data_IF_890990250355
#
_entry.id   IF_890990250355
#
_cell.length_a   1.000
_cell.length_b   1.000
_cell.length_c   1.000
_cell.angle_alpha   90.00
_cell.angle_beta   90.00
_cell.angle_gamma   90.00
#
_symmetry.space_group_name_H-M   'P 1'
#
loop_
_entity.id
_entity.type
_entity.pdbx_description
1 polymer ?
#
# COMPACT_ATOMS: atom_id res chain seq x y z
N UNK A 1 -2.89 19.15 43.41
CA UNK A 1 -3.02 18.28 42.70
C UNK A 1 -2.88 18.24 41.54
N UNK A 2 -1.98 17.70 40.00
CA UNK A 2 -2.50 17.58 38.62
C UNK A 2 -4.14 17.30 38.77
N UNK A 3 -4.58 17.35 37.83
CA UNK A 3 -5.96 16.83 37.00
C UNK A 3 -6.68 18.31 36.35
N UNK A 4 -7.69 17.48 35.62
CA UNK A 4 -8.73 18.81 35.44
C UNK A 4 -10.07 19.00 36.39
N UNK A 5 -10.47 20.28 36.50
CA UNK A 5 -11.06 20.32 37.58
C UNK A 5 -12.87 20.36 36.34
N UNK A 6 -14.00 19.76 37.00
CA UNK A 6 -15.04 19.93 36.65
C UNK A 6 -16.46 19.98 37.60
N UNK A 7 -17.21 20.88 36.94
CA UNK A 7 -18.06 21.57 37.99
C UNK A 7 -19.35 20.95 37.48
N UNK A 8 -20.39 20.38 38.48
CA UNK A 8 -21.22 19.61 38.04
C UNK A 8 -22.41 20.14 39.32
N UNK A 9 -23.86 20.42 39.23
CA UNK A 9 -24.51 20.79 40.45
C UNK A 9 -23.96 21.51 41.80
N UNK A 10 -23.54 22.12 41.66
CA UNK A 10 -22.38 23.40 42.60
C UNK A 10 -21.86 22.28 42.99
N UNK A 11 -21.06 20.91 42.84
CA UNK A 11 -20.05 19.94 43.46
C UNK A 11 -18.41 20.01 41.93
N UNK A 12 -17.55 20.45 42.93
CA UNK A 12 -16.55 20.27 41.88
C UNK A 12 -15.36 19.24 42.37
N UNK A 13 -15.54 18.37 40.99
CA UNK A 13 -14.72 17.06 40.78
C UNK A 13 -13.26 17.53 40.12
N UNK A 14 -11.92 17.22 40.87
CA UNK A 14 -10.63 16.59 40.37
C UNK A 14 -10.83 15.49 39.67
N UNK A 15 -10.61 15.32 38.26
CA UNK A 15 -10.00 14.55 37.64
C UNK A 15 -8.38 14.38 37.66
N UNK A 16 -7.52 13.23 38.01
CA UNK A 16 -6.23 12.90 38.37
C UNK A 16 -6.34 12.00 36.80
N UNK A 17 -4.76 12.22 36.80
CA UNK A 17 -4.39 11.45 35.21
C UNK A 17 -4.52 10.06 35.63
N UNK A 18 -4.72 9.30 36.58
CA UNK A 18 -4.35 8.06 36.75
C UNK A 18 -5.60 7.21 36.80
N UNK A 19 -6.83 8.10 37.02
CA UNK A 19 -8.04 7.53 36.86
C UNK A 19 -8.76 7.90 37.75
N UNK A 20 -8.22 8.50 39.33
CA UNK A 20 -8.63 8.85 40.30
C UNK A 20 -9.60 10.02 40.23
N UNK A 21 -10.95 10.48 40.98
CA UNK A 21 -11.49 11.35 40.79
C UNK A 21 -11.20 11.65 42.51
N UNK A 22 -10.84 12.92 42.97
CA UNK A 22 -11.08 13.42 44.09
C UNK A 22 -11.88 14.94 44.34
N UNK A 23 -12.72 14.35 45.12
CA UNK A 23 -13.70 16.62 45.95
C UNK A 23 -13.02 16.70 47.32
N UNK A 24 -12.86 17.58 47.62
CA UNK A 24 -11.82 18.35 48.93
C UNK A 24 -10.59 17.51 49.38
N UNK A 25 -10.16 17.00 48.50
CA UNK A 25 -8.99 15.83 48.84
C UNK A 25 -8.92 14.59 49.03
N UNK A 26 -10.55 14.01 48.83
CA UNK A 26 -10.91 12.89 49.12
C UNK A 26 -10.75 11.89 48.01
N UNK A 27 -10.58 10.99 47.72
CA UNK A 27 -11.26 10.28 46.68
C UNK A 27 -12.33 9.67 46.63
N UNK A 28 -12.96 10.16 45.68
CA UNK A 28 -15.18 10.27 45.55
C UNK A 28 -15.59 9.04 44.43
N UNK A 29 -14.60 8.36 43.33
CA UNK A 29 -14.58 7.32 42.51
C UNK A 29 -13.69 7.61 41.60
N UNK A 30 -14.16 7.25 40.42
CA UNK A 30 -12.64 7.01 39.07
C UNK A 30 -13.63 7.77 37.78
N UNK A 31 -12.83 7.48 36.93
CA UNK A 31 -13.60 8.75 35.79
C UNK A 31 -12.87 7.72 34.67
N UNK A 32 -13.71 7.78 33.42
CA UNK A 32 -13.20 7.30 31.94
C UNK A 32 -14.01 8.17 31.13
N UNK A 33 -14.06 7.80 30.00
CA UNK A 33 -14.51 8.42 28.76
C UNK A 33 -15.93 7.37 28.30
N UNK A 34 -16.81 8.20 27.78
CA UNK A 34 -17.78 7.43 27.12
C UNK A 34 -17.27 7.49 25.60
N UNK A 35 -18.43 6.85 24.71
CA UNK A 35 -18.67 6.35 22.91
C UNK A 35 -18.66 7.90 22.64
N UNK A 36 -18.97 8.85 23.18
CA UNK A 36 -18.92 9.92 22.52
C UNK A 36 -18.36 11.43 23.34
N UNK A 37 -17.08 10.64 23.80
CA UNK A 37 -15.95 11.26 24.18
C UNK A 37 -16.16 12.15 25.55
N UNK A 38 -17.30 12.12 26.53
CA UNK A 38 -17.20 13.22 27.47
C UNK A 38 -16.82 12.22 28.35
N UNK A 39 -16.28 13.06 29.46
CA UNK A 39 -15.45 12.22 30.77
C UNK A 39 -16.96 12.06 31.89
N UNK A 40 -16.72 10.65 31.98
CA UNK A 40 -17.50 9.91 32.77
C UNK A 40 -17.46 9.85 34.07
N UNK A 41 -17.46 9.90 35.12
CA UNK A 41 -16.92 9.80 36.80
C UNK A 41 -18.37 9.26 37.39
N UNK A 42 -17.63 8.07 37.56
CA UNK A 42 -18.41 6.77 38.39
C UNK A 42 -18.30 7.02 40.18
N UNK A 43 -18.94 7.41 40.89
CA UNK A 43 -18.87 7.93 42.29
C UNK A 43 -18.67 6.22 43.03
N UNK A 44 -18.44 6.15 44.35
CA UNK A 44 -18.07 5.11 45.11
C UNK A 44 -19.53 4.52 45.43
N UNK A 45 -20.73 5.09 45.10
CA UNK A 45 -21.60 4.51 45.30
C UNK A 45 -22.10 4.17 44.08
N UNK A 46 -21.59 3.99 43.24
CA UNK A 46 -22.44 3.73 41.73
C UNK A 46 -22.95 4.70 40.78
N UNK A 47 -23.31 5.62 41.13
CA UNK A 47 -23.97 6.71 40.83
C UNK A 47 -22.70 7.46 39.66
N UNK A 48 -23.09 8.04 38.29
CA UNK A 48 -22.12 8.35 37.26
C UNK A 48 -22.63 10.08 36.59
N UNK A 49 -21.96 10.59 36.30
CA UNK A 49 -22.06 11.72 36.13
C UNK A 49 -21.17 12.26 35.01
N UNK A 50 -21.36 12.91 33.79
CA UNK A 50 -20.89 12.89 32.05
C UNK A 50 -20.90 14.57 32.73
N UNK A 51 -19.66 15.11 31.74
CA UNK A 51 -19.22 16.05 31.52
C UNK A 51 -18.79 15.99 29.74
N UNK A 52 -19.25 17.75 29.41
CA UNK A 52 -18.78 17.78 28.02
C UNK A 52 -17.52 18.73 28.26
N UNK A 53 -16.32 17.91 27.15
CA UNK A 53 -15.05 18.49 27.35
C UNK A 53 -14.70 18.54 25.44
N UNK A 54 -13.83 19.67 25.58
CA UNK A 54 -12.98 19.49 23.92
C UNK A 54 -11.27 19.13 24.26
N UNK A 55 -11.03 17.86 23.61
CA UNK A 55 -9.93 17.12 23.29
C UNK A 55 -9.23 18.08 22.01
N UNK A 56 -8.07 17.98 22.25
CA UNK A 56 -7.16 18.58 21.14
C UNK A 56 -5.79 17.67 21.78
N UNK A 57 -4.98 17.55 20.41
CA UNK A 57 -3.43 17.66 20.47
C UNK A 57 -2.68 18.95 20.19
N UNK A 58 -1.94 19.94 20.95
CA UNK A 58 -1.46 21.08 21.22
C UNK A 58 -0.23 20.69 20.06
N UNK A 59 -0.06 21.88 19.94
CA UNK A 59 1.70 22.19 18.62
C UNK A 59 2.77 21.07 19.34
N UNK A 60 2.72 20.52 20.24
CA UNK A 60 3.68 19.70 20.58
C UNK A 60 3.14 18.57 20.77
N UNK A 61 2.03 17.88 19.93
CA UNK A 61 2.12 16.59 19.75
C UNK A 61 1.45 16.01 21.16
N UNK A 62 0.90 16.96 22.21
CA UNK A 62 0.84 15.99 23.34
C UNK A 62 -1.24 16.43 23.37
N UNK A 63 -1.48 15.91 24.24
CA UNK A 63 -3.25 15.38 24.22
C UNK A 63 -3.40 16.55 25.87
N UNK A 64 -4.35 17.31 25.27
CA UNK A 64 -4.81 18.13 26.21
C UNK A 64 -6.45 18.17 26.17
N UNK A 65 -7.17 18.33 27.47
CA UNK A 65 -8.70 18.39 27.53
C UNK A 65 -8.78 19.35 28.05
N UNK A 66 -9.79 20.08 27.74
CA UNK A 66 -10.57 21.39 28.83
C UNK A 66 -11.65 21.36 28.74
N UNK A 67 -12.58 22.13 29.46
CA UNK A 67 -13.55 22.53 30.33
C UNK A 67 -14.06 23.41 30.98
N UNK A 68 -14.97 24.31 30.27
CA UNK A 68 -15.54 25.44 31.10
C UNK A 68 -14.24 26.48 31.29
N UNK A 69 -13.40 26.50 30.14
CA UNK A 69 -12.07 27.71 30.26
C UNK A 69 -10.93 27.31 30.87
N UNK A 70 -11.24 25.60 31.73
CA UNK A 70 -10.12 25.40 32.16
C UNK A 70 -9.11 24.00 31.13
N UNK A 71 -7.67 24.43 31.18
CA UNK A 71 -7.25 22.93 30.33
C UNK A 71 -6.35 22.30 31.44
N UNK A 72 -5.95 21.06 30.59
CA UNK A 72 -4.96 20.08 31.01
C UNK A 72 -4.59 19.27 31.01
N UNK A 73 -2.91 19.30 30.25
CA UNK A 73 -2.21 18.62 29.51
C UNK A 73 -1.46 17.45 30.38
N UNK A 74 -1.80 16.19 29.90
CA UNK A 74 -1.70 15.08 30.32
C UNK A 74 -0.03 14.95 30.98
N UNK A 75 0.60 15.84 29.59
CA UNK A 75 1.99 15.95 29.75
C UNK A 75 2.80 16.78 30.43
N UNK A 76 2.02 17.38 31.41
CA UNK A 76 2.77 18.59 32.66
C UNK A 76 3.09 17.41 33.48
N UNK A 77 2.23 16.74 34.06
CA UNK A 77 2.32 15.91 35.00
C UNK A 77 3.87 15.16 35.26
N UNK A 78 4.81 15.52 36.17
CA UNK A 78 6.09 15.72 35.76
C UNK A 78 6.51 13.58 35.90
N UNK A 79 5.59 12.62 36.20
CA UNK A 79 6.10 11.33 36.67
C UNK A 79 4.53 10.97 35.34
N UNK A 80 4.42 11.32 34.59
CA UNK A 80 3.64 11.28 33.47
C UNK A 80 4.67 10.74 32.46
N UNK A 81 4.25 9.99 31.75
CA UNK A 81 4.76 9.31 30.67
C UNK A 81 3.75 8.97 29.00
N UNK A 82 3.15 9.51 28.86
CA UNK A 82 2.04 9.65 28.08
C UNK A 82 2.36 8.97 26.52
N UNK A 83 1.24 7.78 26.45
CA UNK A 83 1.65 7.07 24.91
C UNK A 83 0.16 6.81 24.83
N UNK A 84 0.57 6.75 23.12
CA UNK A 84 -0.98 6.99 21.85
C UNK A 84 -0.82 5.64 21.24
N UNK A 85 -2.01 4.70 21.24
CA UNK A 85 -2.14 3.69 20.25
C UNK A 85 -3.54 3.88 20.02
N UNK A 86 -3.42 3.04 18.56
CA UNK A 86 -5.28 2.59 18.38
C UNK A 86 -5.33 1.27 18.28
N UNK A 87 -7.14 1.38 18.51
CA UNK A 87 -7.56 -0.43 18.50
C UNK A 87 -8.60 0.09 17.49
N UNK A 88 -8.92 -0.37 16.57
CA UNK A 88 -10.40 -0.45 15.46
C UNK A 88 -10.09 1.33 14.92
N UNK A 89 -9.22 2.34 15.14
CA UNK A 89 -9.35 3.55 14.71
C UNK A 89 -9.15 3.84 16.22
N UNK A 90 -10.09 3.45 17.11
CA UNK A 90 -10.19 4.16 19.00
C UNK A 90 -9.00 4.88 18.86
N UNK A 91 -8.62 5.42 19.48
CA UNK A 91 -7.08 5.94 20.46
C UNK A 91 -7.66 6.00 21.60
N UNK A 92 -6.74 4.83 21.94
CA UNK A 92 -6.38 4.56 23.48
C UNK A 92 -5.38 5.23 24.08
N UNK A 93 -5.95 5.89 25.24
CA UNK A 93 -4.77 7.15 25.47
C UNK A 93 -4.17 6.43 27.01
N UNK A 94 -2.89 6.20 27.01
CA UNK A 94 -2.38 6.19 28.76
C UNK A 94 -1.74 7.22 29.21
N UNK A 95 -1.99 7.77 30.14
CA UNK A 95 -1.32 8.72 30.67
C UNK A 95 0.01 8.77 31.29
N UNK A 96 0.40 7.60 31.50
CA UNK A 96 1.21 6.99 32.17
C UNK A 96 1.57 5.32 31.29
N UNK A 97 1.95 5.12 30.27
CA UNK A 97 2.39 3.47 29.72
C UNK A 97 2.98 2.60 31.21
N UNK A 98 3.47 3.06 31.67
CA UNK A 98 3.65 2.27 33.09
C UNK A 98 2.64 1.99 34.62
N UNK A 99 1.20 2.62 33.85
CA UNK A 99 0.32 2.58 34.56
C UNK A 99 -0.81 2.01 34.32
N UNK A 100 -1.92 0.75 34.95
CA UNK A 100 -2.75 0.64 33.99
C UNK A 100 -4.04 1.07 33.78
N UNK A 101 -3.73 2.59 34.14
CA UNK A 101 -5.07 3.13 33.65
C UNK A 101 -4.67 3.90 31.76
N UNK A 102 -6.19 3.67 31.47
CA UNK A 102 -6.13 4.17 29.81
C UNK A 102 -7.65 4.45 29.76
N UNK A 103 -7.91 5.33 29.11
CA UNK A 103 -8.84 5.61 28.51
C UNK A 103 -9.37 5.69 27.05
N UNK A 104 -10.40 6.02 26.17
CA UNK A 104 -10.82 6.00 24.32
C UNK A 104 -11.38 6.99 24.06
N UNK A 105 -10.68 7.52 23.05
CA UNK A 105 -11.21 8.83 22.66
C UNK A 105 -11.41 8.08 20.91
N UNK A 106 -12.84 8.61 20.46
CA UNK A 106 -13.34 7.70 19.10
C UNK A 106 -12.86 9.62 18.39
N UNK A 107 -12.02 9.20 17.17
CA UNK A 107 -11.96 10.18 16.46
C UNK A 107 -12.31 9.78 15.14
N UNK A 108 -12.15 10.54 14.26
CA UNK A 108 -12.08 10.65 12.38
C UNK A 108 -10.40 10.94 12.25
N UNK A 109 -9.98 10.06 11.50
CA UNK A 109 -9.11 10.45 10.98
C UNK A 109 -8.56 10.85 9.49
N UNK A 110 -7.63 11.77 9.05
CA UNK A 110 -7.14 12.06 7.34
C UNK A 110 -5.85 12.21 7.48
N UNK A 111 -5.07 11.99 6.47
CA UNK A 111 -3.55 12.10 6.08
C UNK A 111 -3.62 13.44 5.24
N UNK A 112 -2.94 14.53 5.57
CA UNK A 112 -2.56 15.94 4.77
C UNK A 112 -1.60 15.27 3.65
N UNK A 113 -1.49 16.17 2.82
CA UNK A 113 -0.46 16.68 1.90
C UNK A 113 0.95 16.35 2.64
N UNK A 114 1.34 16.85 3.85
CA UNK A 114 2.80 16.77 4.52
C UNK A 114 2.70 15.96 5.05
N UNK A 115 1.72 14.74 4.84
CA UNK A 115 1.54 13.47 5.94
C UNK A 115 1.84 13.34 7.24
N UNK A 116 1.29 14.58 7.77
CA UNK A 116 0.72 14.89 9.07
C UNK A 116 -0.32 14.02 9.00
N UNK A 117 -0.98 13.71 10.28
CA UNK A 117 -2.04 13.30 10.73
C UNK A 117 -3.06 13.94 10.95
N UNK A 118 -4.44 14.15 11.05
CA UNK A 118 -5.16 14.93 11.40
C UNK A 118 -6.42 13.73 12.44
N UNK A 119 -6.65 14.56 13.51
CA UNK A 119 -7.48 13.69 14.31
C UNK A 119 -8.69 15.01 14.94
N UNK A 120 -9.94 14.05 14.37
CA UNK A 120 -11.44 14.90 14.63
C UNK A 120 -12.25 14.29 15.73
N UNK A 121 -11.84 14.95 16.92
CA UNK A 121 -12.29 14.16 18.06
C UNK A 121 -13.83 15.76 18.45
N UNK A 122 -14.32 15.18 18.50
CA UNK A 122 -16.12 16.41 18.75
C UNK A 122 -16.11 17.53 18.05
N UNK A 123 -15.82 16.64 16.38
CA UNK A 123 -16.00 18.07 15.55
C UNK A 123 -14.31 19.04 15.70
N UNK A 124 -13.48 18.39 16.71
CA UNK A 124 -12.40 19.80 16.81
C UNK A 124 -11.27 18.72 16.22
N UNK A 125 -10.86 19.42 15.07
CA UNK A 125 -9.78 18.54 14.27
C UNK A 125 -8.30 19.32 15.16
N UNK A 126 -7.54 18.24 14.88
CA UNK A 126 -6.03 19.03 15.67
C UNK A 126 -4.83 18.37 14.68
N UNK A 127 -3.65 18.42 14.18
CA UNK A 127 -2.71 18.28 13.60
C UNK A 127 -1.79 17.24 14.64
N UNK A 128 -1.54 16.09 14.14
CA UNK A 128 -0.23 15.17 14.76
C UNK A 128 0.67 15.64 13.64
N UNK A 129 2.04 15.96 14.01
CA UNK A 129 3.14 16.07 13.57
C UNK A 129 4.08 15.06 13.31
N UNK A 130 4.09 14.13 12.51
CA UNK A 130 4.75 12.71 12.42
C UNK A 130 5.52 12.18 10.74
N UNK A 131 4.99 10.84 10.91
CA UNK A 131 5.01 10.24 9.66
C UNK A 131 4.67 9.38 9.59
N UNK A 132 4.15 8.47 8.21
CA UNK A 132 3.87 7.02 8.20
C UNK A 132 5.39 6.42 7.73
N UNK A 133 5.80 4.97 8.11
CA UNK A 133 7.00 4.13 7.80
C UNK A 133 6.63 3.11 8.42
N UNK A 134 6.81 2.27 7.42
CA UNK A 134 6.73 0.61 7.97
C UNK A 134 7.08 -0.14 6.83
N UNK A 135 8.30 -1.35 7.18
CA UNK A 135 8.70 -2.35 6.72
C UNK A 135 8.02 -3.37 6.33
N UNK A 136 6.34 -3.64 6.44
CA UNK A 136 5.09 -4.64 6.33
C UNK A 136 4.17 -4.92 6.02
N UNK A 137 4.10 -3.61 4.73
CA UNK A 137 2.69 -3.04 4.28
C UNK A 137 2.46 -2.58 5.52
N UNK A 138 1.82 -2.25 6.72
CA UNK A 138 1.08 -1.42 7.65
C UNK A 138 0.80 -0.52 7.54
N UNK A 139 -0.31 0.21 7.75
CA UNK A 139 -0.47 1.56 8.14
C UNK A 139 0.72 1.96 9.79
N UNK A 140 1.07 2.68 9.87
CA UNK A 140 2.00 2.84 10.98
C UNK A 140 2.16 4.31 11.07
N UNK A 141 1.44 5.38 11.86
CA UNK A 141 2.03 6.59 11.89
C UNK A 141 2.91 6.89 13.24
N UNK A 142 4.02 6.83 12.51
CA UNK A 142 4.81 7.70 14.09
C UNK A 142 4.78 8.97 14.48
N UNK A 143 4.54 9.38 15.60
CA UNK A 143 5.22 10.77 16.43
C UNK A 143 5.64 10.44 17.32
N UNK A 144 6.32 11.99 18.12
CA UNK A 144 6.89 12.55 19.51
C UNK A 144 6.29 13.59 19.97
N UNK A 145 6.14 13.56 21.12
CA UNK A 145 6.19 14.84 21.94
C UNK A 145 7.28 15.72 21.57
N UNK A 146 6.78 17.11 21.19
CA UNK A 146 8.00 18.10 20.77
C UNK A 146 8.93 18.42 21.29
N UNK A 147 8.14 18.42 22.70
CA UNK A 147 9.15 18.50 23.85
C UNK A 147 10.26 17.74 24.21
N UNK A 148 9.92 16.53 24.35
CA UNK A 148 10.51 15.65 24.31
C UNK A 148 10.23 14.37 23.34
N UNK A 149 11.48 14.02 22.48
CA UNK A 149 11.53 13.20 21.56
C UNK A 149 11.80 11.86 21.97
N UNK A 150 12.56 11.69 23.07
CA UNK A 150 12.01 10.09 23.37
C UNK A 150 10.58 10.01 23.51
N UNK A 151 9.91 10.69 24.06
CA UNK A 151 7.92 10.07 24.32
C UNK A 151 7.61 10.56 23.26
N UNK A 152 7.86 8.69 22.03
CA UNK A 152 7.43 8.52 20.55
C UNK A 152 5.92 7.91 20.84
N UNK A 153 5.24 8.00 20.08
CA UNK A 153 4.12 6.77 20.01
C UNK A 153 4.06 6.23 18.36
N UNK A 154 3.16 5.52 18.19
CA UNK A 154 2.67 4.90 17.22
C UNK A 154 1.19 4.33 17.22
N UNK A 155 0.69 5.00 15.76
CA UNK A 155 -1.07 4.30 16.17
C UNK A 155 -0.44 3.31 14.34
N UNK A 156 -1.01 2.63 14.44
CA UNK A 156 -1.51 1.24 13.79
C UNK A 156 -2.89 1.16 12.97
N UNK A 157 -2.91 1.03 12.30
CA UNK A 157 -4.37 1.06 11.39
C UNK A 157 -4.43 -0.05 10.96
N UNK A 158 -5.85 -0.76 11.22
CA UNK A 158 -5.94 -2.38 10.45
C UNK A 158 -7.08 -1.59 9.47
N UNK A 159 -6.63 -2.79 8.17
CA UNK A 159 -7.42 -2.42 7.03
C UNK A 159 -6.83 -3.34 5.84
N UNK A 160 -6.92 -2.50 4.48
CA UNK A 160 -6.69 -3.17 2.93
C UNK A 160 -5.91 -1.88 2.66
N UNK A 161 -5.10 -2.33 1.86
CA UNK A 161 -4.87 -1.40 0.34
C UNK A 161 -5.50 -1.83 -0.72
N UNK A 162 -5.65 -0.46 -1.52
CA UNK A 162 -6.12 -0.27 -3.04
C UNK A 162 -5.20 0.80 -3.44
N UNK A 163 -5.47 0.32 -4.94
CA UNK A 163 -4.44 1.30 -5.73
C UNK A 163 -5.52 2.21 -6.76
N UNK A 164 -5.34 3.35 -7.02
CA UNK A 164 -5.79 3.87 -7.74
C UNK A 164 -4.91 4.62 -9.03
N UNK A 165 -5.47 5.02 -10.07
CA UNK A 165 -4.24 5.80 -11.07
C UNK A 165 -5.37 7.54 -11.25
N UNK A 166 -4.40 8.40 -10.57
CA UNK A 166 -4.74 10.21 -11.02
C UNK A 166 -4.64 10.53 -12.56
N UNK A 167 -5.26 11.00 -13.03
CA UNK A 167 -5.97 11.93 -13.99
C UNK A 167 -4.42 12.20 -14.32
N UNK A 168 -3.18 11.87 -14.16
CA UNK A 168 -1.96 12.36 -14.75
C UNK A 168 -1.47 11.26 -15.18
N UNK A 169 -1.99 10.30 -14.89
CA UNK A 169 -1.50 8.38 -14.91
C UNK A 169 -0.42 8.42 -13.80
N UNK A 170 -0.89 8.84 -12.25
CA UNK A 170 0.44 8.21 -11.17
C UNK A 170 -0.26 7.58 -10.82
N UNK A 171 0.24 6.15 -10.52
CA UNK A 171 -0.17 5.34 -9.54
C UNK A 171 -0.09 5.64 -8.05
N UNK A 172 -1.26 5.65 -7.33
CA UNK A 172 -1.41 6.19 -5.82
C UNK A 172 -1.86 4.98 -5.03
N UNK A 173 -1.90 5.02 -3.94
CA UNK A 173 -2.37 4.19 -3.21
C UNK A 173 -3.19 5.04 -2.30
N UNK A 174 -4.25 3.83 -1.58
CA UNK A 174 -5.34 4.05 -1.07
C UNK A 174 -5.21 2.96 0.05
N UNK A 175 -5.42 3.58 1.80
CA UNK A 175 -5.79 2.75 3.20
C UNK A 175 -7.20 2.84 3.44
N UNK A 176 -7.95 1.50 3.01
CA UNK A 176 -9.46 1.77 3.58
C UNK A 176 -9.23 0.89 5.09
N UNK A 177 -9.29 1.66 6.32
CA UNK A 177 -8.83 1.27 7.76
C UNK A 177 -10.37 0.85 8.19
N UNK A 178 -10.23 0.35 9.38
CA UNK A 178 -12.05 -0.36 9.91
C UNK A 178 -11.43 0.86 11.47
N UNK A 179 -13.35 1.05 11.70
CA UNK A 179 -13.27 2.16 12.56
C UNK A 179 -14.42 0.78 13.32
N UNK A 180 -14.51 1.00 14.65
CA UNK A 180 -15.50 0.38 15.34
C UNK A 180 -16.58 0.47 15.35
N UNK A 181 -17.60 -0.41 15.21
CA UNK A 181 -18.80 -0.09 14.76
C UNK A 181 -19.77 0.71 13.70
N UNK A 182 -18.18 1.20 12.83
CA UNK A 182 -18.53 2.64 11.68
C UNK A 182 -18.57 1.99 10.75
N UNK A 183 -18.61 3.14 9.74
CA UNK A 183 -18.52 2.68 8.05
C UNK A 183 -16.84 3.01 8.25
N UNK A 184 -15.70 2.27 7.22
CA UNK A 184 -14.46 2.41 7.13
C UNK A 184 -14.14 3.62 7.08
N UNK A 185 -13.14 4.04 7.08
CA UNK A 185 -12.12 5.00 6.88
C UNK A 185 -11.48 5.05 5.81
N UNK A 186 -10.68 6.06 5.06
CA UNK A 186 -9.58 6.38 3.77
C UNK A 186 -8.49 7.27 4.44
N UNK A 187 -7.15 6.36 4.32
CA UNK A 187 -5.97 7.22 3.87
C UNK A 187 -5.49 7.11 2.73
N UNK A 188 -5.98 8.26 1.11
CA UNK A 188 -5.41 8.36 0.45
C UNK A 188 -4.26 9.09 0.48
N UNK A 189 -3.09 8.46 -0.02
CA UNK A 189 -1.66 8.96 -0.03
C UNK A 189 -1.23 9.76 -0.73
N UNK A 190 -0.72 10.77 -0.45
CA UNK A 190 -0.45 12.12 -1.06
C UNK A 190 0.58 12.05 -2.45
N UNK A 191 1.52 10.80 -2.45
CA UNK A 191 2.56 10.70 -3.61
C UNK A 191 2.17 9.31 -4.15
N UNK A 192 2.66 9.03 -5.67
CA UNK A 192 3.03 7.93 -6.40
C UNK A 192 3.57 6.71 -5.20
N UNK A 193 3.84 5.66 -5.86
CA UNK A 193 4.33 4.51 -5.74
C UNK A 193 5.89 4.53 -7.02
N UNK A 194 7.06 3.88 -6.79
CA UNK A 194 7.76 3.60 -6.75
C UNK A 194 8.25 1.92 -6.60
N UNK A 195 9.25 1.01 -7.32
CA UNK A 195 10.02 0.06 -7.10
C UNK A 195 11.26 0.26 -6.52
N UNK A 196 11.54 -0.10 -5.80
CA UNK A 196 13.01 -0.70 -4.96
C UNK A 196 13.87 -1.81 -5.75
N UNK A 197 14.49 -1.07 -7.14
CA UNK A 197 15.32 -1.73 -7.47
C UNK A 197 16.03 -2.98 -6.79
N UNK A 198 16.30 -2.36 -5.47
CA UNK A 198 17.55 -3.69 -5.13
C UNK A 198 16.93 -4.79 -4.30
N UNK A 199 15.65 -4.87 -4.04
CA UNK A 199 14.93 -5.65 -3.80
C UNK A 199 13.15 -6.30 -4.53
N UNK A 200 13.04 -5.28 -5.95
CA UNK A 200 12.21 -5.53 -6.98
C UNK A 200 10.62 -5.09 -5.82
N UNK A 201 10.34 -4.87 -4.72
CA UNK A 201 9.41 -4.37 -3.75
C UNK A 201 8.78 -3.10 -4.45
N UNK A 202 7.20 -3.13 -4.11
CA UNK A 202 6.42 -1.96 -4.15
C UNK A 202 7.21 -1.64 -3.08
N UNK A 203 6.89 0.29 -3.54
CA UNK A 203 6.96 0.61 -1.87
C UNK A 203 6.27 2.08 -2.55
N UNK A 204 5.60 2.72 -1.26
CA UNK A 204 5.71 3.86 -1.26
C UNK A 204 6.75 4.91 -0.46
N UNK A 205 7.35 5.93 -1.26
CA UNK A 205 8.79 6.26 -0.55
C UNK A 205 8.21 8.25 -0.82
N UNK A 206 8.60 8.91 0.13
CA UNK A 206 8.01 10.09 0.27
C UNK A 206 9.82 10.94 1.22
N UNK A 207 10.15 12.21 0.54
CA UNK A 207 11.18 13.27 1.90
C UNK A 207 9.91 13.72 2.65
N UNK A 208 10.03 13.77 4.19
CA UNK A 208 9.46 14.41 5.05
C UNK A 208 10.70 15.55 6.07
N UNK A 209 10.79 16.47 5.68
CA UNK A 209 12.25 17.44 6.22
C UNK A 209 13.34 16.75 6.28
N UNK A 210 13.90 16.45 4.97
CA UNK A 210 15.14 15.51 4.45
C UNK A 210 15.27 14.83 4.67
N UNK A 211 14.53 13.62 5.35
CA UNK A 211 14.49 12.61 5.44
C UNK A 211 13.66 11.49 4.48
N UNK A 212 14.00 10.57 4.06
CA UNK A 212 13.33 9.32 3.36
C UNK A 212 12.31 8.90 4.43
N UNK A 213 10.90 8.72 3.78
CA UNK A 213 10.08 7.67 4.65
C UNK A 213 9.95 7.22 3.45
N UNK A 214 8.90 5.58 3.90
CA UNK A 214 8.68 4.53 2.84
C UNK A 214 7.48 3.60 3.74
N UNK A 215 6.83 3.29 3.00
CA UNK A 215 6.44 1.92 3.24
C UNK A 215 6.23 1.14 1.83
N UNK A 216 7.02 -0.34 2.98
CA UNK A 216 7.17 -0.81 2.08
C UNK A 216 6.19 -2.14 1.75
N UNK A 217 5.64 -1.98 0.25
CA UNK A 217 4.49 -3.30 0.31
C UNK A 217 5.48 -4.70 0.07
N UNK A 218 5.44 -5.31 1.05
CA UNK A 218 5.51 -6.76 0.48
C UNK A 218 4.30 -7.76 0.01
N UNK A 219 4.83 -8.46 -1.29
CA UNK A 219 4.43 -9.25 -1.82
C UNK A 219 4.97 -9.54 -3.22
N UNK A 220 4.13 -9.49 -4.65
CA UNK A 220 4.77 -10.57 -5.39
C UNK A 220 4.36 -9.17 -6.72
N UNK A 221 5.11 -9.41 -7.41
CA UNK A 221 5.61 -8.49 -8.77
C UNK A 221 4.82 -9.86 -10.17
N UNK A 222 4.08 -9.85 -10.51
CA UNK A 222 3.57 -10.73 -12.15
C UNK A 222 3.12 -9.15 -13.20
N UNK A 223 3.82 -9.81 -14.21
CA UNK A 223 3.76 -8.95 -15.41
C UNK A 223 2.62 -10.32 -16.34
N UNK A 224 1.52 -10.08 -16.52
CA UNK A 224 0.86 -11.26 -17.75
C UNK A 224 1.22 -10.20 -19.23
N UNK A 225 0.74 -11.64 -19.85
CA UNK A 225 0.92 -11.51 -21.63
C UNK A 225 0.38 -10.10 -22.56
N UNK A 226 -0.55 -9.64 -21.84
CA UNK A 226 -1.08 -8.38 -22.41
C UNK A 226 -0.80 -6.86 -21.22
N UNK A 227 0.30 -7.01 -20.48
CA UNK A 227 1.50 -6.15 -20.30
C UNK A 227 0.92 -5.41 -18.73
N UNK A 228 -0.02 -6.45 -18.02
CA UNK A 228 -0.97 -5.97 -16.68
C UNK A 228 0.45 -6.14 -15.59
N UNK A 229 0.93 -5.02 -14.96
CA UNK A 229 1.38 -5.55 -14.07
C UNK A 229 0.45 -5.45 -12.71
N UNK A 230 0.54 -6.75 -12.47
CA UNK A 230 -0.09 -7.24 -11.25
C UNK A 230 0.92 -7.15 -10.07
N UNK A 231 0.25 -6.84 -8.64
CA UNK A 231 1.26 -7.26 -7.56
C UNK A 231 0.28 -7.64 -6.55
N UNK A 232 0.72 -9.00 -6.20
CA UNK A 232 -0.01 -9.25 -4.90
C UNK A 232 0.19 -9.08 -4.05
N UNK A 233 -0.33 -7.81 -2.53
CA UNK A 233 0.37 -7.53 -1.06
C UNK A 233 -0.05 -9.30 -0.82
N UNK A 234 0.88 -9.38 0.43
CA UNK A 234 0.89 -10.16 1.70
C UNK A 234 0.24 -9.53 2.57
N UNK A 235 -1.07 -11.03 2.79
CA UNK A 235 -1.41 -10.54 4.42
C UNK A 235 -0.49 -10.62 5.32
N UNK A 236 -0.56 -9.37 6.20
CA UNK A 236 0.45 -9.06 7.79
C UNK A 236 -0.52 -9.45 8.88
N UNK A 237 -0.06 -10.09 9.45
CA UNK A 237 -0.92 -10.38 11.08
C UNK A 237 0.42 -10.46 12.16
N UNK A 238 0.06 -9.71 12.85
CA UNK A 238 0.28 -9.53 14.76
C UNK A 238 1.29 -10.97 14.89
N UNK A 239 1.87 -11.01 16.26
CA UNK A 239 2.15 -12.03 16.55
C UNK A 239 1.88 -12.66 17.64
N UNK A 240 0.61 -12.75 17.82
CA UNK A 240 -0.99 -13.68 18.06
C UNK A 240 -1.54 -13.70 17.27
N UNK A 241 -1.16 -13.74 15.59
CA UNK A 241 -2.44 -14.13 14.99
C UNK A 241 -3.53 -13.31 14.63
N UNK A 242 -3.63 -11.94 14.86
CA UNK A 242 -4.20 -11.04 14.25
C UNK A 242 -3.87 -10.41 13.33
N UNK A 243 -5.33 -10.22 11.73
CA UNK A 243 -5.16 -9.83 10.93
C UNK A 243 -4.48 -8.22 11.29
N UNK A 244 -3.36 -7.70 10.65
CA UNK A 244 -3.02 -6.20 10.10
C UNK A 244 -3.62 -5.84 9.29
N UNK A 245 -3.04 -6.62 8.41
CA UNK A 245 -3.13 -5.66 6.59
C UNK A 245 -3.94 -6.78 5.84
N UNK A 246 -5.15 -6.68 5.03
CA UNK A 246 -5.44 -7.93 4.16
C UNK A 246 -4.76 -8.34 2.90
N UNK A 247 -4.89 -9.17 2.60
CA UNK A 247 -4.27 -9.52 0.89
C UNK A 247 -4.77 -8.89 0.18
N UNK A 248 -4.05 -8.57 -0.32
CA UNK A 248 -5.02 -7.43 -1.91
C UNK A 248 -4.35 -7.92 -3.20
N UNK A 249 -4.47 -7.57 -4.11
CA UNK A 249 -3.81 -7.32 -5.76
C UNK A 249 -3.99 -5.94 -6.29
N UNK A 250 -2.63 -4.84 -6.86
CA UNK A 250 -2.45 -3.95 -7.29
C UNK A 250 -2.64 -3.97 -8.80
N UNK A 251 -3.18 -3.92 -9.57
CA UNK A 251 -3.14 -4.03 -11.30
C UNK A 251 -3.46 -2.67 -11.88
N UNK A 252 -1.90 -2.13 -12.44
CA UNK A 252 -1.46 -1.24 -13.27
C UNK A 252 -1.13 -1.78 -14.90
N UNK A 253 -1.88 -0.81 -15.43
CA UNK A 253 -1.77 -1.06 -16.88
C UNK A 253 -0.82 -0.84 -17.36
N UNK A 254 0.11 -1.26 -17.94
CA UNK A 254 1.51 -0.44 -18.67
C UNK A 254 1.68 -1.38 -20.28
N UNK A 255 2.73 -0.32 -20.73
CA UNK A 255 3.22 -0.69 -22.23
C UNK A 255 4.96 -0.56 -22.23
N UNK A 256 5.20 -0.75 -22.71
CA UNK A 256 6.93 -1.08 -23.17
C UNK A 256 6.89 0.87 -23.71
N UNK A 257 8.17 1.46 -23.02
CA UNK A 257 8.32 2.38 -23.65
C UNK A 257 9.62 2.37 -24.72
N UNK A 258 9.90 0.81 -25.24
CA UNK A 258 10.75 1.00 -26.38
C UNK A 258 10.67 -0.07 -26.98
N UNK A 259 10.99 -0.36 -27.42
CA UNK A 259 10.98 -1.84 -29.14
C UNK A 259 11.94 -2.54 -29.22
N UNK A 260 13.51 -2.10 -28.26
CA UNK A 260 14.40 -3.03 -28.08
C UNK A 260 15.21 -2.36 -26.59
N UNK A 261 15.26 -3.59 -26.08
CA UNK A 261 16.15 -3.15 -24.56
C UNK A 261 16.61 -4.18 -23.87
N UNK A 262 17.70 -3.60 -23.18
CA UNK A 262 18.64 -4.77 -22.59
C UNK A 262 18.78 -3.85 -21.04
N UNK A 263 18.56 -4.86 -20.06
CA UNK A 263 19.01 -4.43 -18.99
C UNK A 263 17.90 -4.51 -17.75
N UNK A 264 17.54 -3.41 -17.05
CA UNK A 264 16.43 -3.21 -16.14
C UNK A 264 15.22 -3.01 -17.56
N UNK A 265 13.62 -3.54 -16.93
CA UNK A 265 12.30 -3.25 -17.40
C UNK A 265 11.69 -2.21 -17.19
N UNK A 266 11.71 -1.01 -18.05
CA UNK A 266 10.53 0.32 -17.47
C UNK A 266 9.86 0.22 -18.50
N UNK A 267 8.60 0.11 -17.76
CA UNK A 267 7.35 0.22 -18.32
C UNK A 267 6.40 0.99 -17.81
N UNK A 268 5.96 1.58 -18.99
CA UNK A 268 5.20 3.21 -18.97
C UNK A 268 3.65 2.66 -18.19
N UNK A 269 3.34 3.64 -17.13
CA UNK A 269 2.31 3.19 -16.52
C UNK A 269 1.14 3.93 -17.83
N UNK A 270 0.15 3.25 -18.27
CA UNK A 270 -1.12 3.62 -18.80
C UNK A 270 -2.45 4.77 -17.99
N UNK A 271 -2.74 5.60 -18.42
CA UNK A 271 -3.94 7.05 -18.08
C UNK A 271 -5.00 5.63 -17.92
N UNK A 272 -5.93 6.19 -17.27
CA UNK A 272 -6.97 5.90 -16.97
C UNK A 272 -8.33 5.44 -18.34
N UNK A 273 -7.48 6.41 -19.88
CA UNK A 273 -8.05 6.93 -20.80
C UNK A 273 -7.42 5.74 -21.61
N UNK A 274 -6.51 4.58 -21.07
CA UNK A 274 -5.51 3.78 -22.01
C UNK A 274 -4.40 4.42 -22.55
N UNK A 275 -4.69 5.85 -22.61
CA UNK A 275 -3.39 6.72 -23.42
C UNK A 275 -1.82 5.98 -22.35
N UNK A 276 -0.53 6.19 -22.88
CA UNK A 276 0.64 6.50 -22.32
C UNK A 276 1.16 7.55 -21.07
N UNK A 277 0.92 7.33 -19.81
CA UNK A 277 1.70 8.28 -19.22
C UNK A 277 2.92 8.51 -18.67
N UNK A 278 3.48 9.52 -18.35
CA UNK A 278 4.89 9.64 -17.96
C UNK A 278 5.15 8.93 -17.08
N UNK A 279 4.58 8.10 -16.04
CA UNK A 279 5.03 7.65 -14.90
C UNK A 279 6.04 6.73 -15.39
N UNK A 280 6.67 5.52 -15.38
CA UNK A 280 7.78 4.60 -15.40
C UNK A 280 7.95 3.61 -14.14
N UNK A 281 7.43 2.61 -14.27
CA UNK A 281 8.01 1.36 -13.15
C UNK A 281 8.93 0.76 -13.88
N UNK A 282 10.37 0.67 -13.08
CA UNK A 282 11.44 -0.37 -13.44
C UNK A 282 11.71 -1.06 -12.70
N UNK A 283 12.11 -1.89 -13.40
CA UNK A 283 12.31 -3.79 -12.30
C UNK A 283 13.71 -4.34 -12.80
N UNK A 284 14.29 -3.58 -11.54
CA UNK A 284 16.07 -4.43 -11.59
C UNK A 284 15.81 -5.94 -12.22
N UNK A 285 16.59 -5.90 -13.36
CA UNK A 285 17.44 -7.38 -13.87
C UNK A 285 17.86 -7.54 -14.87
N UNK A 286 18.17 -8.89 -15.53
CA UNK A 286 18.87 -9.16 -16.97
C UNK A 286 17.54 -9.14 -17.95
N UNK A 287 16.72 -7.88 -18.25
CA UNK A 287 15.99 -7.85 -19.33
C UNK A 287 16.16 -7.98 -20.67
N UNK A 288 15.79 -8.52 -21.65
CA UNK A 288 16.47 -8.47 -23.12
C UNK A 288 15.20 -8.74 -24.02
N UNK A 289 14.70 -7.42 -24.71
CA UNK A 289 14.16 -7.75 -25.39
C UNK A 289 14.75 -6.99 -27.20
N UNK A 290 14.53 -7.90 -27.75
CA UNK A 290 15.00 -7.55 -29.70
C UNK A 290 13.66 -8.14 -29.77
N UNK A 291 12.98 -6.98 -30.40
CA UNK A 291 12.20 -7.05 -31.50
C UNK A 291 13.32 -6.70 -32.92
N UNK A 292 13.20 -7.69 -34.07
CA UNK A 292 14.17 -7.82 -35.06
C UNK A 292 13.17 -8.13 -36.31
N UNK A 293 12.94 -8.25 -37.71
CA UNK A 293 12.37 -8.82 -38.43
C UNK A 293 12.14 -10.10 -38.35
N UNK A 294 13.94 -10.69 -37.62
CA UNK A 294 14.28 -12.22 -37.98
C UNK A 294 14.45 -12.68 -36.98
N UNK A 295 14.33 -11.80 -35.78
CA UNK A 295 14.59 -12.48 -34.34
C UNK A 295 13.57 -11.66 -33.15
N UNK A 296 13.46 -12.51 -32.51
CA UNK A 296 12.74 -12.67 -31.32
C UNK A 296 13.68 -13.22 -29.82
N UNK A 297 14.23 -12.47 -29.28
CA UNK A 297 14.79 -12.35 -28.04
C UNK A 297 14.13 -11.76 -26.81
N UNK A 298 13.52 -12.94 -25.94
CA UNK A 298 12.84 -11.97 -24.67
C UNK A 298 13.42 -12.99 -23.40
N UNK A 299 14.09 -12.43 -22.91
CA UNK A 299 14.76 -13.06 -21.50
C UNK A 299 14.38 -12.66 -20.30
N UNK A 300 14.29 -12.55 -19.29
CA UNK A 300 14.47 -11.65 -17.80
C UNK A 300 15.14 -12.42 -16.96
N UNK A 301 15.75 -12.16 -16.34
CA UNK A 301 16.18 -12.48 -14.91
C UNK A 301 16.21 -11.53 -13.55
N UNK A 302 15.16 -12.03 -12.45
CA UNK A 302 15.51 -10.78 -11.62
C UNK A 302 15.26 -11.54 -9.86
N UNK A 303 15.71 -10.68 -9.22
CA UNK A 303 15.69 -11.16 -7.70
C UNK A 303 14.66 -10.66 -7.05
N UNK A 304 13.89 -11.12 -6.10
CA UNK A 304 12.90 -10.42 -5.29
C UNK A 304 12.89 -10.89 -4.12
N UNK A 305 12.91 -10.16 -2.98
CA UNK A 305 12.98 -10.16 -1.32
C UNK A 305 11.25 -10.59 -0.97
N UNK A 306 11.34 -11.93 -0.64
CA UNK A 306 9.41 -12.13 0.16
C UNK A 306 9.92 -12.56 1.67
N UNK A 307 9.70 -11.76 2.53
CA UNK A 307 10.03 -12.41 3.67
C UNK A 307 11.21 -12.71 4.75
N UNK A 308 12.44 -11.75 3.76
CA UNK A 308 13.69 -12.13 4.15
C UNK A 308 14.30 -12.55 2.87
N UNK A 309 13.31 -13.52 2.48
CA UNK A 309 14.42 -14.81 1.49
C UNK A 309 14.52 -13.99 -0.11
N UNK A 310 15.51 -14.23 -0.57
CA UNK A 310 15.75 -14.37 -2.42
C UNK A 310 15.22 -15.41 -2.93
N UNK A 311 14.24 -15.09 -3.69
CA UNK A 311 13.68 -15.30 -4.89
C UNK A 311 14.16 -15.31 -6.44
N UNK A 312 15.01 -15.98 -6.89
CA UNK A 312 15.36 -15.79 -7.87
C UNK A 312 14.80 -16.08 -9.36
N UNK A 313 13.87 -15.20 -10.31
CA UNK A 313 12.94 -15.55 -11.18
C UNK A 313 13.62 -15.49 -12.33
N UNK A 314 13.97 -16.83 -13.24
CA UNK A 314 14.30 -16.65 -14.62
C UNK A 314 13.75 -16.98 -15.58
N UNK A 315 13.52 -16.11 -16.72
CA UNK A 315 12.81 -16.80 -17.83
C UNK A 315 13.00 -16.27 -19.03
N UNK A 316 14.26 -17.12 -20.14
CA UNK A 316 14.64 -16.78 -21.40
C UNK A 316 13.87 -17.56 -22.26
N UNK A 317 13.86 -16.62 -23.57
CA UNK A 317 12.85 -16.79 -24.63
C UNK A 317 13.71 -16.88 -25.98
N UNK A 318 14.96 -17.79 -26.70
CA UNK A 318 15.65 -16.65 -27.08
C UNK A 318 15.60 -17.78 -28.47
N UNK A 319 15.00 -16.77 -29.78
CA UNK A 319 14.43 -17.40 -31.08
C UNK A 319 15.23 -16.80 -32.25
N UNK A 320 15.19 -17.36 -33.29
CA UNK A 320 15.35 -17.09 -34.65
C UNK A 320 14.87 -17.87 -35.70
N UNK A 321 14.31 -16.57 -36.79
CA UNK A 321 13.52 -17.30 -37.35
C UNK A 321 14.78 -17.87 -39.05
N UNK A 322 15.13 -18.95 -39.14
CA UNK A 322 15.89 -19.12 -40.12
C UNK A 322 15.32 -19.86 -41.11
N UNK A 323 15.27 -19.78 -42.54
CA UNK A 323 15.11 -20.58 -43.56
C UNK A 323 15.91 -21.97 -43.81
N UNK A 324 15.59 -23.23 -43.54
CA UNK A 324 16.88 -24.10 -43.53
C UNK A 324 15.83 -25.08 -44.28
N UNK A 325 16.51 -25.84 -44.83
CA UNK A 325 15.72 -27.12 -46.20
C UNK A 325 14.68 -27.11 -45.93
N UNK A 326 14.22 -25.77 -47.13
CA UNK A 326 12.44 -25.56 -47.25
C UNK A 326 11.91 -24.96 -46.62
N UNK A 327 11.84 -25.27 -44.98
CA UNK A 327 11.35 -25.18 -44.38
C UNK A 327 11.32 -23.60 -43.50
N UNK A 328 10.61 -22.72 -42.83
CA UNK A 328 10.94 -21.57 -41.77
C UNK A 328 11.30 -22.93 -40.56
N UNK A 329 11.93 -22.14 -40.07
CA UNK A 329 12.16 -22.85 -38.84
C UNK A 329 12.05 -21.79 -37.62
N UNK A 330 11.60 -22.13 -36.33
CA UNK A 330 11.56 -21.50 -35.32
C UNK A 330 11.69 -22.30 -34.22
N UNK A 331 13.63 -21.60 -33.76
CA UNK A 331 14.11 -22.66 -33.07
C UNK A 331 14.16 -21.85 -31.22
N UNK A 332 13.97 -22.34 -30.34
CA UNK A 332 13.84 -21.55 -28.62
C UNK A 332 14.19 -22.40 -28.22
N UNK A 333 15.07 -21.81 -26.85
CA UNK A 333 15.81 -22.29 -25.68
C UNK A 333 14.80 -22.34 -24.69
N UNK A 334 14.25 -22.93 -23.63
CA UNK A 334 13.47 -22.29 -22.36
C UNK A 334 14.75 -23.22 -21.54
N UNK A 335 14.50 -22.69 -19.95
CA UNK A 335 15.11 -22.89 -18.77
C UNK A 335 14.99 -24.57 -18.79
N UNK A 336 16.72 -25.09 -18.58
CA UNK A 336 17.03 -26.33 -19.13
C UNK A 336 17.60 -26.60 -20.50
N UNK A 337 18.45 -25.69 -20.54
CA UNK A 337 19.39 -26.01 -22.43
C UNK A 337 18.90 -26.97 -23.23
N UNK A 338 17.55 -27.16 -23.50
CA UNK A 338 16.91 -27.86 -24.03
C UNK A 338 16.36 -27.27 -25.47
N UNK A 339 16.54 -26.88 -26.68
CA UNK A 339 16.24 -26.73 -27.62
C UNK A 339 15.11 -27.05 -27.98
N UNK A 340 14.15 -26.45 -28.36
CA UNK A 340 12.81 -26.77 -29.07
C UNK A 340 12.60 -25.96 -30.03
N UNK A 341 12.12 -26.65 -31.18
CA UNK A 341 12.36 -26.44 -32.75
C UNK A 341 10.49 -26.18 -33.50
N UNK A 342 9.83 -25.56 -33.90
CA UNK A 342 8.71 -25.42 -34.35
C UNK A 342 9.10 -25.36 -35.68
N UNK A 343 8.77 -26.58 -36.50
CA UNK A 343 9.36 -26.51 -37.85
C UNK A 343 7.52 -26.07 -38.61
N UNK A 344 7.60 -24.99 -39.69
CA UNK A 344 6.74 -24.65 -40.33
C UNK A 344 7.27 -25.21 -41.74
N UNK A 345 6.96 -26.58 -41.95
CA UNK A 345 7.03 -26.58 -43.83
C UNK A 345 6.33 -25.42 -44.79
N UNK A 346 6.92 -24.89 -45.12
CA UNK A 346 6.38 -23.94 -46.47
C UNK A 346 6.03 -24.98 -47.98
N UNK A 347 4.98 -24.67 -48.43
CA UNK A 347 4.83 -25.86 -49.60
C UNK A 347 4.59 -27.26 -49.26
N UNK A 348 3.42 -27.72 -48.19
CA UNK A 348 3.26 -28.97 -48.14
C UNK A 348 1.62 -28.70 -48.82
N UNK A 349 1.55 -30.05 -49.68
CA UNK A 349 0.79 -30.55 -50.43
C UNK A 349 -0.18 -31.73 -49.40
N UNK A 350 -1.36 -31.05 -48.43
CA UNK A 350 -2.36 -31.63 -48.17
C UNK A 350 -3.19 -32.62 -48.89
N UNK A 351 -2.93 -33.90 -49.30
CA UNK A 351 -3.71 -34.80 -50.17
C UNK A 351 -4.85 -35.28 -49.67
N UNK A 352 -6.25 -35.16 -49.60
CA UNK A 352 -6.99 -35.90 -48.90
C UNK A 352 -8.02 -36.91 -49.88
N UNK A 353 -6.83 -37.94 -49.97
CA UNK A 353 -7.47 -39.43 -50.71
C UNK A 353 -7.37 -38.97 -52.00
N UNK A 354 -7.96 -40.09 -53.06
CA UNK A 354 -7.76 -40.14 -54.24
C UNK A 354 -8.90 -39.35 -55.18
N UNK A 355 -9.84 -38.72 -54.56
CA UNK A 355 -10.95 -38.05 -55.04
C UNK A 355 -11.12 -36.75 -54.93
N UNK A 356 -10.68 -35.79 -54.06
CA UNK A 356 -10.31 -34.51 -54.42
C UNK A 356 -9.26 -33.86 -53.95
N UNK A 357 -8.77 -32.97 -54.77
CA UNK A 357 -8.06 -32.02 -54.49
C UNK A 357 -8.27 -30.58 -53.78
N UNK A 358 -7.54 -30.58 -52.50
CA UNK A 358 -7.09 -29.31 -51.78
C UNK A 358 -6.38 -28.51 -52.03
N UNK A 359 -6.23 -27.47 -53.00
CA UNK A 359 -5.08 -26.60 -53.47
C UNK A 359 -5.45 -25.10 -52.40
N UNK A 360 -4.72 -25.69 -51.18
CA UNK A 360 -4.28 -24.09 -50.51
C UNK A 360 -3.36 -23.75 -50.70
N UNK A 361 -2.98 -22.65 -50.55
CA UNK A 361 -2.04 -21.33 -51.26
C UNK A 361 -1.98 -20.12 -50.11
N UNK A 362 -1.03 -20.60 -49.03
CA UNK A 362 -0.15 -19.33 -48.29
C UNK A 362 0.83 -18.51 -48.98
N UNK A 363 0.30 -17.57 -48.99
CA UNK A 363 1.25 -16.08 -50.24
C UNK A 363 1.37 -15.30 -49.07
N UNK A 364 2.91 -15.22 -48.37
CA UNK A 364 3.37 -14.64 -48.00
C UNK A 364 3.94 -12.87 -48.82
N UNK A 365 3.64 -11.84 -48.99
CA UNK A 365 4.15 -11.09 -49.73
C UNK A 365 5.45 -10.23 -48.85
N UNK A 366 6.58 -10.08 -49.28
CA UNK A 366 7.90 -9.61 -49.07
C UNK A 366 7.70 -8.64 -49.94
N UNK A 367 8.25 -6.87 -49.55
CA UNK A 367 8.49 -5.73 -49.78
C UNK A 367 9.73 -5.60 -49.19
N UNK A 368 10.81 -4.96 -49.82
CA UNK A 368 11.99 -4.71 -48.94
C UNK A 368 12.91 -5.59 -47.91
N UNK A 369 12.59 -6.65 -47.85
CA UNK A 369 12.89 -7.91 -46.94
C UNK A 369 12.19 -8.21 -45.33
N UNK A 370 10.60 -7.37 -45.59
CA UNK A 370 9.83 -7.08 -44.43
C UNK A 370 8.41 -7.72 -44.86
N UNK A 371 8.11 -8.24 -43.95
CA UNK A 371 6.78 -9.18 -44.63
C UNK A 371 5.45 -7.76 -44.59
N UNK A 372 4.87 -7.51 -45.63
CA UNK A 372 3.63 -7.03 -45.86
C UNK A 372 2.42 -7.25 -45.67
N UNK A 373 2.18 -8.50 -46.31
CA UNK A 373 0.56 -9.35 -46.32
C UNK A 373 0.79 -10.40 -46.47
N UNK A 374 -0.22 -10.98 -46.02
CA UNK A 374 -0.33 -12.09 -45.96
C UNK A 374 -1.76 -12.70 -46.81
N UNK A 375 -1.83 -13.37 -47.93
CA UNK A 375 -3.37 -13.87 -48.42
C UNK A 375 -3.26 -15.44 -48.89
N UNK A 376 -4.73 -15.74 -48.37
CA UNK A 376 -4.59 -17.26 -48.07
C UNK A 376 -5.96 -18.05 -48.79
N UNK A 377 -5.77 -18.34 -49.69
CA UNK A 377 -6.35 -19.00 -51.07
C UNK A 377 -7.32 -20.34 -50.62
N UNK A 378 -8.13 -20.73 -51.19
CA UNK A 378 -8.45 -22.05 -50.76
C UNK A 378 -9.35 -22.37 -52.30
N UNK A 379 -9.08 -23.15 -52.93
CA UNK A 379 -9.64 -23.81 -54.41
C UNK A 379 -9.65 -25.33 -53.55
N UNK A 380 -11.21 -25.72 -54.07
CA UNK A 380 -12.23 -26.92 -54.03
C UNK A 380 -11.86 -27.65 -55.68
N UNK A 381 -11.20 -27.91 -55.92
CA UNK A 381 -11.09 -28.92 -57.46
C UNK A 381 -11.80 -30.43 -57.07
N UNK A 382 -13.03 -30.74 -57.79
CA UNK A 382 -13.47 -32.46 -57.80
C UNK A 382 -12.60 -33.37 -58.72
#
# INVERSE_FOLDING_TARGET
MAGLQLTKNNETFLIEPLGTVTQNNAAVGKWKTDATNKIVVTKNDNSSLSFDVAWEFNSDNQLVVSAAGKKFNFTEVPANVPRYETRDAVLVVKPNKDQAFAFELRAEWTLSESHDLNVTINGKTSTLDGFVHDPRSRFMFHFSNKKNLLQGSVLGFVGNWSEFVDGGGQPRLKFTYKRDGQTDGDFVLPKGVVVDKSMNQLMYEYDKQGKKRRIQLVGTLMISEDFQIRYGLDRQTSADGQQQVASTTFTFNAAFKKQNFTGDLDLAIKKQDGSIGTTTISISGKFTAVLGSTRLAAGFTFEQNRAGNKTTTTFSFAGKLEFKQGSIQWAFTTNNTTTRTITLEVNVDINIGTSAQLDARLNLVMEGGQLKGITFFLGIAF
#
